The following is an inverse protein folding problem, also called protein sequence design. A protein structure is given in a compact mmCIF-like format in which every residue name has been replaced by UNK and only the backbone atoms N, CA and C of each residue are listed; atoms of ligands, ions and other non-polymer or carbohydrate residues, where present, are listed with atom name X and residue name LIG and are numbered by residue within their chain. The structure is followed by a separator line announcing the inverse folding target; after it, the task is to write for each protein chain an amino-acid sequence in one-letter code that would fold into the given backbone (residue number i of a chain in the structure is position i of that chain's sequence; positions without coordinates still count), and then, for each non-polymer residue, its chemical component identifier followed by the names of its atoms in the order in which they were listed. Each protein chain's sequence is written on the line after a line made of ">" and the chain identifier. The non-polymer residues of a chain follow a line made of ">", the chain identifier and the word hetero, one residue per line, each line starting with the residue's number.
data_IF_361153960809
#
_entry.id   IF_361153960809
#
_cell.length_a   1.000
_cell.length_b   1.000
_cell.length_c   1.000
_cell.angle_alpha   90.00
_cell.angle_beta   90.00
_cell.angle_gamma   90.00
#
_symmetry.space_group_name_H-M   'P 1'
#
loop_
_entity.id
_entity.type
_entity.pdbx_description
1 polymer ?
#
# COMPACT_ATOMS: atom_id res chain seq x y z
N UNK A 1 -4.52 72.54 45.24
CA UNK A 1 -3.42 72.79 44.05
C UNK A 1 -3.17 71.68 43.65
N UNK A 2 -4.28 70.91 41.96
CA UNK A 2 -4.11 70.05 41.18
C UNK A 2 -3.37 68.30 41.51
N UNK A 3 -4.70 67.39 42.00
CA UNK A 3 -4.83 66.45 41.96
C UNK A 3 -4.22 65.42 40.38
N UNK A 4 -3.73 65.21 39.97
CA UNK A 4 -3.34 64.78 38.51
C UNK A 4 -4.36 63.96 38.25
N UNK A 5 -4.78 63.58 37.37
CA UNK A 5 -6.03 62.21 36.97
C UNK A 5 -4.90 61.48 36.30
N UNK A 6 -4.80 60.04 36.71
CA UNK A 6 -3.71 59.33 35.87
C UNK A 6 -5.38 58.35 35.00
N UNK A 7 -5.55 58.60 33.65
CA UNK A 7 -5.94 57.85 33.56
C UNK A 7 -5.72 56.11 33.13
N UNK A 8 -6.14 55.25 33.56
CA UNK A 8 -5.71 53.82 33.04
C UNK A 8 -6.10 53.92 31.74
N UNK A 9 -5.02 53.33 30.84
CA UNK A 9 -5.11 52.75 29.57
C UNK A 9 -5.98 51.16 29.53
N UNK A 10 -7.28 51.03 29.04
CA UNK A 10 -8.38 49.71 29.15
C UNK A 10 -7.22 48.79 28.18
N UNK A 11 -6.00 47.82 28.62
CA UNK A 11 -5.50 47.07 26.96
C UNK A 11 -6.10 45.84 27.03
N UNK A 12 -7.24 46.30 25.47
CA UNK A 12 -7.70 45.45 25.06
C UNK A 12 -7.04 44.08 25.02
N UNK A 13 -7.36 43.08 25.63
CA UNK A 13 -6.80 41.85 25.66
C UNK A 13 -8.08 40.63 24.03
N UNK A 14 -7.72 40.95 23.18
CA UNK A 14 -8.49 39.85 22.41
C UNK A 14 -8.47 38.56 22.60
N UNK A 15 -8.81 37.68 23.55
CA UNK A 15 -8.57 36.18 23.36
C UNK A 15 -9.20 35.84 22.38
N UNK A 16 -8.79 34.76 21.15
CA UNK A 16 -9.31 34.53 20.19
C UNK A 16 -9.62 32.96 20.72
N UNK A 17 -10.45 32.63 21.29
CA UNK A 17 -10.94 31.22 21.37
C UNK A 17 -11.36 30.15 20.15
N UNK A 18 -10.69 29.70 19.68
CA UNK A 18 -10.76 28.92 19.03
C UNK A 18 -11.35 27.26 19.18
N UNK A 19 -12.68 27.54 19.48
CA UNK A 19 -13.34 26.05 19.65
C UNK A 19 -13.30 25.15 18.05
N UNK A 20 -12.23 24.47 18.75
CA UNK A 20 -12.17 23.35 17.79
C UNK A 20 -13.32 22.49 17.60
N UNK A 21 -14.27 22.73 17.57
CA UNK A 21 -15.65 21.57 17.44
C UNK A 21 -15.20 19.91 17.09
N UNK A 22 -15.10 19.13 18.19
CA UNK A 22 -15.23 17.57 17.51
C UNK A 22 -16.97 17.35 16.81
N UNK A 23 -16.67 17.42 15.62
CA UNK A 23 -17.83 17.44 14.86
C UNK A 23 -17.88 15.76 14.68
N UNK A 24 -18.05 14.83 15.91
CA UNK A 24 -18.92 13.68 15.98
C UNK A 24 -19.59 13.52 14.58
N UNK A 25 -19.67 13.53 13.04
CA UNK A 25 -20.06 12.75 11.98
C UNK A 25 -20.08 11.39 12.32
N UNK A 26 -21.37 10.93 12.21
CA UNK A 26 -22.21 9.40 12.34
C UNK A 26 -21.82 9.67 10.78
N UNK A 27 -20.51 9.10 10.51
CA UNK A 27 -20.53 8.43 9.53
C UNK A 27 -21.25 7.33 9.20
N UNK A 28 -21.87 7.41 8.11
CA UNK A 28 -23.03 5.60 7.79
C UNK A 28 -22.14 5.03 6.90
N UNK A 29 -21.36 4.02 7.94
CA UNK A 29 -20.27 3.09 7.37
C UNK A 29 -21.39 2.54 6.56
N UNK A 30 -21.95 2.32 5.48
CA UNK A 30 -22.38 1.49 4.50
C UNK A 30 -21.47 0.34 4.70
N UNK A 31 -21.66 -0.86 5.51
CA UNK A 31 -20.65 -1.62 5.49
C UNK A 31 -21.65 -2.63 4.14
N UNK A 32 -20.98 -1.98 2.78
CA UNK A 32 -20.40 -2.78 2.04
C UNK A 32 -19.95 -4.18 2.72
N UNK A 33 -20.77 -5.07 2.85
CA UNK A 33 -20.04 -6.32 2.54
C UNK A 33 -19.06 -6.71 1.44
N UNK A 34 -18.01 -6.94 2.10
CA UNK A 34 -17.22 -7.62 0.92
C UNK A 34 -17.69 -8.35 -0.08
N UNK A 35 -17.86 -8.18 -1.91
CA UNK A 35 -18.96 -8.44 -2.44
C UNK A 35 -18.63 -10.19 -2.46
N UNK A 36 -20.08 -11.17 -1.69
CA UNK A 36 -19.84 -11.73 -0.89
C UNK A 36 -18.24 -13.29 -1.80
N UNK A 37 -17.51 -13.39 -0.67
CA UNK A 37 -16.09 -14.06 -1.12
C UNK A 37 -16.55 -15.31 -1.38
N UNK A 38 -17.32 -15.58 -2.64
CA UNK A 38 -17.57 -16.79 -2.92
C UNK A 38 -15.97 -17.47 -2.35
N UNK A 39 -16.21 -18.60 -1.66
CA UNK A 39 -15.42 -19.19 -0.82
C UNK A 39 -14.80 -20.12 -2.35
N UNK A 40 -13.71 -19.24 -2.57
CA UNK A 40 -12.66 -20.12 -3.72
C UNK A 40 -12.38 -21.58 -2.86
N UNK A 41 -12.37 -22.57 -3.66
CA UNK A 41 -12.42 -24.19 -3.33
C UNK A 41 -11.16 -24.30 -2.38
N UNK A 42 -10.77 -25.20 -1.84
CA UNK A 42 -9.42 -26.02 -1.47
C UNK A 42 -8.99 -25.79 -2.88
N UNK A 43 -8.25 -24.19 -2.75
CA UNK A 43 -7.60 -24.03 -4.54
C UNK A 43 -5.94 -23.95 -3.72
N UNK A 44 -5.20 -24.75 -4.42
CA UNK A 44 -3.66 -24.18 -4.58
C UNK A 44 -3.33 -23.20 -3.80
N UNK A 45 -2.51 -22.26 -3.80
CA UNK A 45 -1.88 -21.23 -3.24
C UNK A 45 -1.61 -20.78 -4.38
N UNK A 46 -1.45 -20.07 -5.48
CA UNK A 46 -1.44 -19.67 -6.38
C UNK A 46 0.10 -19.16 -6.79
N UNK A 47 0.71 -19.46 -7.91
CA UNK A 47 2.39 -19.01 -8.18
C UNK A 47 2.64 -17.60 -7.51
N UNK A 48 3.46 -17.54 -7.06
CA UNK A 48 4.67 -16.06 -7.32
C UNK A 48 4.62 -15.54 -8.26
N UNK A 49 4.11 -14.50 -8.61
CA UNK A 49 4.37 -13.73 -9.93
C UNK A 49 4.42 -12.52 -9.68
N UNK A 50 5.35 -11.79 -11.27
CA UNK A 50 5.38 -10.12 -11.36
C UNK A 50 4.18 -9.62 -12.29
N UNK A 51 3.97 -8.73 -12.07
CA UNK A 51 2.63 -7.28 -12.78
C UNK A 51 3.63 -6.37 -13.34
N UNK A 52 3.84 -6.39 -14.32
CA UNK A 52 4.29 -4.70 -14.85
C UNK A 52 3.71 -3.87 -15.27
N UNK A 53 3.68 -2.77 -14.68
CA UNK A 53 2.78 -1.34 -14.93
C UNK A 53 4.16 -1.41 -15.83
N UNK A 54 3.32 -0.23 -17.05
CA UNK A 54 4.18 0.09 -18.14
C UNK A 54 3.67 0.89 -19.16
N UNK A 55 2.29 1.56 -18.29
CA UNK A 55 1.00 2.40 -18.65
C UNK A 55 1.64 3.99 -19.11
N UNK A 56 2.41 4.56 -17.67
CA UNK A 56 2.92 5.48 -18.68
C UNK A 56 4.40 5.69 -18.67
N UNK A 57 5.03 6.80 -17.97
CA UNK A 57 6.79 6.93 -18.50
C UNK A 57 7.31 6.47 -17.23
N UNK A 58 6.80 6.15 -16.30
CA UNK A 58 7.34 5.27 -14.53
C UNK A 58 6.95 3.85 -14.45
N UNK A 59 7.71 2.95 -15.21
CA UNK A 59 7.66 1.24 -15.13
C UNK A 59 7.80 0.95 -14.34
N UNK A 60 7.42 0.17 -12.98
CA UNK A 60 7.60 -0.66 -12.28
C UNK A 60 6.73 -2.19 -12.19
N UNK A 61 7.63 -2.78 -11.71
CA UNK A 61 7.22 -4.32 -11.56
C UNK A 61 6.38 -4.64 -10.00
N UNK A 62 5.25 -5.26 -9.84
CA UNK A 62 4.77 -5.65 -8.58
C UNK A 62 4.78 -6.54 -8.22
N UNK A 63 5.07 -7.49 -7.60
CA UNK A 63 4.78 -8.94 -6.94
C UNK A 63 3.11 -9.31 -6.26
N UNK A 64 2.18 -10.29 -6.60
CA UNK A 64 1.77 -10.95 -5.92
C UNK A 64 1.96 -11.43 -4.21
N UNK A 65 3.35 -11.29 -3.58
CA UNK A 65 3.96 -11.35 -2.29
C UNK A 65 4.48 -10.19 -2.29
N UNK A 66 3.81 -9.24 -2.20
CA UNK A 66 4.84 -8.02 -1.01
C UNK A 66 5.84 -7.21 -1.83
N UNK A 67 6.18 -7.91 -3.22
CA UNK A 67 7.52 -6.82 -3.62
C UNK A 67 6.80 -6.00 -4.28
N UNK A 68 8.26 -4.75 -4.86
CA UNK A 68 7.98 -4.16 -5.77
C UNK A 68 9.68 -4.08 -6.65
N UNK A 69 9.36 -4.01 -7.49
CA UNK A 69 11.40 -3.65 -8.72
C UNK A 69 11.19 -5.16 -8.59
N UNK A 70 12.23 -5.52 -9.90
CA UNK A 70 13.04 -6.73 -9.82
C UNK A 70 14.83 -6.22 -9.61
N UNK A 71 15.56 -7.01 -8.57
CA UNK A 71 16.67 -6.70 -8.59
C UNK A 71 17.45 -7.68 -9.65
N UNK A 72 16.96 -8.60 -10.16
CA UNK A 72 17.25 -9.44 -11.32
C UNK A 72 16.72 -8.25 -13.01
N UNK A 73 16.34 -7.27 -12.79
CA UNK A 73 16.19 -6.71 -14.02
C UNK A 73 16.72 -6.55 -14.86
N UNK A 74 18.40 -6.82 -15.00
CA UNK A 74 19.02 -7.01 -16.77
C UNK A 74 19.16 -7.80 -16.63
N UNK A 75 18.90 -9.17 -16.28
CA UNK A 75 18.07 -10.51 -16.67
C UNK A 75 17.25 -11.05 -17.21
N UNK A 76 16.02 -10.40 -16.69
CA UNK A 76 14.69 -10.44 -16.56
C UNK A 76 13.62 -9.61 -17.48
N UNK A 77 14.32 -8.63 -17.95
CA UNK A 77 13.67 -6.68 -18.41
C UNK A 77 12.79 -6.47 -18.12
N UNK A 78 12.27 -6.99 -16.61
CA UNK A 78 11.42 -6.31 -15.83
C UNK A 78 11.72 -5.32 -15.21
N UNK A 79 11.04 -3.89 -15.38
CA UNK A 79 10.83 -2.29 -14.99
C UNK A 79 11.16 -2.59 -13.46
N UNK A 80 12.25 -1.64 -12.90
CA UNK A 80 11.93 -1.79 -11.69
C UNK A 80 12.27 -0.32 -11.15
N UNK A 81 11.53 0.58 -11.11
CA UNK A 81 11.22 2.01 -11.20
C UNK A 81 11.94 2.61 -12.90
N UNK A 82 11.27 2.11 -13.80
CA UNK A 82 12.44 2.48 -14.72
C UNK A 82 11.84 3.70 -15.40
N UNK A 83 13.06 4.60 -15.69
CA UNK A 83 12.46 6.12 -16.23
C UNK A 83 13.64 6.65 -17.07
N UNK A 84 13.30 6.88 -17.95
CA UNK A 84 12.04 6.94 -18.89
C UNK A 84 11.67 5.58 -19.24
N UNK A 85 10.04 4.99 -19.03
CA UNK A 85 9.79 3.72 -19.60
C UNK A 85 10.39 3.41 -20.96
N UNK A 86 10.33 2.01 -21.06
CA UNK A 86 11.37 1.60 -22.25
C UNK A 86 13.21 1.61 -21.84
N UNK A 87 13.48 2.84 -21.04
CA UNK A 87 14.80 2.85 -21.25
C UNK A 87 15.87 2.06 -21.05
N UNK A 88 15.28 0.96 -20.43
CA UNK A 88 16.53 0.23 -19.25
C UNK A 88 17.08 0.53 -18.06
N UNK A 89 16.63 2.15 -18.24
CA UNK A 89 17.29 2.91 -16.77
C UNK A 89 16.63 1.97 -15.68
N UNK A 90 17.00 1.43 -14.68
CA UNK A 90 15.91 1.42 -13.72
C UNK A 90 16.63 1.93 -11.77
N UNK A 91 15.71 2.66 -11.69
CA UNK A 91 16.03 4.08 -10.22
C UNK A 91 16.03 2.63 -8.97
N UNK A 92 15.17 1.66 -8.79
CA UNK A 92 15.23 0.80 -7.61
C UNK A 92 16.04 -0.44 -8.28
N UNK A 93 16.37 -1.30 -7.05
CA UNK A 93 16.96 -2.55 -6.55
C UNK A 93 15.93 -3.14 -6.49
N UNK A 94 15.19 -2.95 -5.75
CA UNK A 94 14.13 -3.97 -4.76
C UNK A 94 13.54 -3.33 -3.70
N UNK A 95 12.42 -3.38 -3.59
CA UNK A 95 11.48 -3.03 -2.18
C UNK A 95 10.56 -3.82 -1.95
N UNK A 96 9.82 -4.11 -0.52
CA UNK A 96 8.89 -5.01 -0.05
C UNK A 96 8.08 -4.30 1.11
N UNK A 97 7.02 -4.62 0.88
CA UNK A 97 6.42 -4.85 2.28
C UNK A 97 6.47 -4.99 4.00
N UNK A 98 7.12 -4.48 4.88
CA UNK A 98 7.49 -4.63 5.98
C UNK A 98 6.22 -3.57 7.27
N UNK A 99 6.17 -4.56 7.82
CA UNK A 99 5.00 -4.29 8.88
C UNK A 99 5.46 -5.52 10.24
N UNK A 100 5.69 -4.74 11.28
CA UNK A 100 6.38 -5.20 12.58
C UNK A 100 5.22 -4.28 13.43
N UNK A 101 4.82 -5.94 14.97
CA UNK A 101 3.75 -5.57 15.55
C UNK A 101 4.29 -6.49 16.88
N UNK A 102 3.73 -6.37 17.97
CA UNK A 102 3.99 -7.27 19.18
C UNK A 102 3.24 -8.40 19.35
N UNK A 103 3.65 -9.24 19.75
CA UNK A 103 2.81 -10.80 19.89
C UNK A 103 3.07 -11.32 21.40
N UNK A 104 2.14 -11.45 22.23
CA UNK A 104 1.88 -11.92 23.57
C UNK A 104 3.66 -10.56 24.09
N UNK A 105 3.77 -9.43 23.72
CA UNK A 105 4.93 -9.07 24.39
C UNK A 105 6.22 -8.94 23.74
N UNK A 106 5.93 -9.68 22.90
CA UNK A 106 7.34 -10.37 21.88
C UNK A 106 7.40 -9.20 20.73
N UNK A 107 8.19 -8.49 20.17
CA UNK A 107 8.48 -8.10 18.72
C UNK A 107 8.00 -9.33 17.64
N UNK A 108 7.59 -8.88 16.84
CA UNK A 108 7.39 -9.93 15.28
C UNK A 108 7.31 -8.62 14.30
N UNK A 109 7.57 -9.71 13.02
CA UNK A 109 8.15 -9.04 11.74
C UNK A 109 7.42 -10.23 11.03
N UNK A 110 6.67 -9.19 9.77
CA UNK A 110 6.18 -9.94 8.40
C UNK A 110 7.29 -8.97 7.83
N UNK A 111 7.92 -9.10 6.47
CA UNK A 111 8.44 -8.98 5.58
C UNK A 111 8.84 -9.35 4.23
N UNK A 112 8.98 -8.40 3.35
CA UNK A 112 9.56 -8.98 1.78
C UNK A 112 10.86 -8.60 1.54
N UNK A 113 11.73 -9.87 1.91
CA UNK A 113 13.11 -9.83 1.33
C UNK A 113 13.43 -11.27 0.59
N UNK A 114 14.83 -10.85 -0.17
CA UNK A 114 15.01 -12.39 -0.60
C UNK A 114 15.06 -13.87 0.34
N UNK A 115 14.88 -14.61 -0.05
CA UNK A 115 14.62 -16.44 0.18
C UNK A 115 16.17 -15.93 1.29
N UNK A 116 15.87 -16.69 2.25
CA UNK A 116 14.33 -17.35 2.73
C UNK A 116 13.61 -16.32 3.58
N UNK A 117 13.48 -14.89 3.75
CA UNK A 117 13.02 -14.03 4.44
C UNK A 117 11.70 -13.64 3.64
N UNK A 118 11.26 -14.04 2.41
CA UNK A 118 10.05 -13.90 1.49
C UNK A 118 8.92 -14.42 2.19
N UNK A 119 8.45 -13.57 3.65
CA UNK A 119 7.10 -13.99 4.48
C UNK A 119 5.83 -13.77 3.97
N UNK A 120 5.71 -12.98 3.13
CA UNK A 120 4.25 -12.88 1.92
C UNK A 120 4.34 -13.56 1.08
N UNK A 121 3.51 -14.60 1.39
CA UNK A 121 2.95 -15.19 0.16
C UNK A 121 1.03 -15.05 -0.87
N UNK A 122 1.02 -15.75 -1.88
CA UNK A 122 -0.21 -14.79 -2.66
C UNK A 122 -1.37 -15.73 -2.07
N UNK A 123 -2.15 -14.62 -1.62
CA UNK A 123 -3.49 -15.46 -0.89
C UNK A 123 -4.45 -16.53 -1.75
N UNK A 124 -4.54 -17.71 -1.15
CA UNK A 124 -5.31 -18.76 -2.08
C UNK A 124 -6.81 -17.65 -2.46
N UNK A 125 -7.24 -18.16 -3.90
CA UNK A 125 -8.05 -17.55 -4.52
C UNK A 125 -8.10 -16.03 -5.42
N UNK A 126 -6.47 -15.53 -5.38
CA UNK A 126 -6.10 -14.31 -5.65
C UNK A 126 -5.11 -14.61 -6.07
N UNK A 127 -4.94 -14.95 -7.15
CA UNK A 127 -4.26 -14.81 -8.60
C UNK A 127 -3.05 -13.77 -8.66
N UNK A 128 -3.64 -12.69 -8.40
CA UNK A 128 -3.34 -11.33 -9.03
C UNK A 128 -3.21 -10.73 -10.37
N UNK A 129 -3.92 -9.29 -10.26
CA UNK A 129 -4.75 -9.14 -11.61
C UNK A 129 -4.16 -7.59 -12.00
N UNK A 130 -4.27 -7.51 -13.47
CA UNK A 130 -3.70 -6.14 -14.31
C UNK A 130 -4.74 -6.44 -15.17
N UNK A 131 -4.86 -4.94 -15.48
CA UNK A 131 -5.42 -4.69 -17.26
C UNK A 131 -6.82 -3.65 -16.68
N UNK A 132 -7.61 -3.56 -17.34
CA UNK A 132 -8.82 -2.74 -17.37
C UNK A 132 -9.98 -3.45 -16.87
N UNK A 133 -10.05 -4.63 -16.44
CA UNK A 133 -11.01 -5.15 -15.68
C UNK A 133 -10.24 -5.90 -14.22
N UNK A 134 -10.08 -5.35 -12.96
CA UNK A 134 -9.51 -6.07 -11.63
C UNK A 134 -11.04 -6.04 -10.86
N UNK A 135 -10.28 -7.56 -9.85
CA UNK A 135 -11.00 -8.14 -8.95
C UNK A 135 -13.25 -8.17 -9.57
N UNK A 136 -13.17 -8.06 -10.29
CA UNK A 136 -14.63 -8.21 -10.80
C UNK A 136 -15.45 -6.93 -11.18
N UNK A 137 -14.47 -6.09 -11.32
CA UNK A 137 -14.73 -4.72 -11.91
C UNK A 137 -13.89 -3.66 -12.30
N UNK A 138 -14.59 -3.30 -13.40
CA UNK A 138 -13.57 -2.02 -14.10
C UNK A 138 -12.89 -1.01 -13.56
N UNK A 139 -11.67 -0.90 -14.62
CA UNK A 139 -10.32 -0.28 -14.10
C UNK A 139 -10.87 1.04 -13.28
N UNK A 140 -10.42 1.70 -12.37
CA UNK A 140 -10.42 3.36 -11.85
C UNK A 140 -9.75 3.96 -12.64
N UNK A 141 -8.48 3.55 -13.19
CA UNK A 141 -7.21 4.25 -13.48
C UNK A 141 -7.19 3.85 -15.02
N UNK A 142 -6.09 3.93 -16.14
CA UNK A 142 -5.75 3.63 -17.52
C UNK A 142 -5.89 1.87 -17.65
N UNK A 143 -5.26 1.37 -16.51
CA UNK A 143 -4.81 0.22 -16.10
C UNK A 143 -4.99 -0.02 -14.79
N UNK A 144 -5.68 -0.68 -13.66
CA UNK A 144 -5.30 -1.07 -12.28
C UNK A 144 -4.74 -2.24 -12.41
N UNK A 145 -4.09 -2.51 -11.17
CA UNK A 145 -3.81 -4.16 -10.80
C UNK A 145 -4.37 -4.27 -8.99
N UNK A 146 -4.66 -4.91 -9.09
CA UNK A 146 -5.08 -5.61 -7.29
C UNK A 146 -4.78 -7.44 -7.52
N UNK A 147 -3.82 -7.07 -6.50
CA UNK A 147 -2.80 -8.03 -5.45
C UNK A 147 -3.68 -8.38 -4.10
N UNK A 148 -3.21 -9.22 -3.74
CA UNK A 148 -4.09 -10.14 -2.68
C UNK A 148 -2.57 -11.22 -2.18
N UNK A 149 -2.45 -10.41 -0.94
CA UNK A 149 -1.12 -11.79 -0.45
C UNK A 149 -1.03 -11.71 1.43
N UNK A 150 -0.63 -12.36 2.21
CA UNK A 150 -0.78 -12.76 3.05
C UNK A 150 0.20 -13.60 4.14
N UNK A 151 0.48 -13.70 5.55
CA UNK A 151 1.69 -14.13 6.02
C UNK A 151 0.84 -15.41 7.04
N UNK A 152 -0.19 -15.77 6.47
CA UNK A 152 -1.19 -17.00 7.69
C UNK A 152 -0.04 -18.29 7.73
N UNK A 153 0.58 -18.57 6.68
CA UNK A 153 1.28 -19.44 6.76
C UNK A 153 2.57 -19.75 7.12
N UNK A 154 3.02 -21.23 8.59
CA UNK A 154 4.27 -21.29 8.98
C UNK A 154 5.24 -21.61 7.82
N UNK A 155 6.56 -20.95 8.21
CA UNK A 155 7.46 -20.85 7.29
C UNK A 155 8.70 -21.43 7.74
N UNK A 156 9.04 -22.88 7.63
CA UNK A 156 9.90 -23.49 8.35
C UNK A 156 11.49 -23.16 7.93
N UNK A 157 11.84 -22.41 6.98
CA UNK A 157 12.62 -22.07 6.12
C UNK A 157 13.33 -20.27 6.33
N UNK A 158 12.40 -19.73 7.47
CA UNK A 158 12.38 -18.68 7.98
C UNK A 158 12.29 -18.60 9.47
N UNK A 159 13.00 -17.40 10.42
CA UNK A 159 12.70 -17.40 12.28
C UNK A 159 10.96 -16.32 11.88
N UNK A 160 10.41 -16.95 11.00
CA UNK A 160 9.20 -15.57 10.87
C UNK A 160 8.12 -16.62 11.30
N UNK A 161 7.53 -15.43 12.07
CA UNK A 161 5.99 -15.71 13.22
C UNK A 161 5.05 -15.48 12.77
N UNK A 162 4.27 -16.00 11.64
CA UNK A 162 2.96 -15.28 11.12
C UNK A 162 2.31 -14.03 12.16
N UNK A 163 2.10 -12.99 11.73
CA UNK A 163 1.87 -12.28 12.35
C UNK A 163 -0.02 -11.79 12.29
N UNK A 164 -0.58 -12.68 11.62
CA UNK A 164 -2.04 -13.09 10.46
C UNK A 164 -2.52 -11.83 9.59
N UNK A 165 -1.72 -11.12 8.88
CA UNK A 165 -2.40 -10.56 8.47
C UNK A 165 -2.31 -10.64 7.04
N UNK A 166 -3.44 -10.42 5.95
CA UNK A 166 -3.73 -9.82 4.78
C UNK A 166 -3.81 -8.73 4.11
N UNK A 167 -3.19 -8.86 3.34
CA UNK A 167 -3.30 -7.39 2.70
C UNK A 167 -3.89 -7.33 1.10
N UNK A 168 -4.12 -6.14 1.14
CA UNK A 168 -5.15 -6.06 -0.52
C UNK A 168 -4.72 -4.88 -0.97
N UNK A 169 -3.72 -4.90 -2.04
CA UNK A 169 -3.48 -4.09 -2.43
C UNK A 169 -3.79 -3.49 -4.38
N UNK A 170 -4.36 -2.48 -4.17
CA UNK A 170 -4.72 -1.86 -5.67
C UNK A 170 -3.43 -1.14 -6.05
N UNK A 171 -3.13 -1.14 -7.35
CA UNK A 171 -2.32 -0.20 -8.20
C UNK A 171 -3.68 0.73 -8.72
N UNK A 172 -2.99 1.64 -9.37
CA UNK A 172 -3.95 2.78 -10.06
C UNK A 172 -2.55 3.28 -10.83
N UNK A 173 -2.91 2.83 -12.50
CA UNK A 173 -1.77 4.04 -13.05
C UNK A 173 -2.57 4.96 -14.28
N UNK A 174 -1.92 5.92 -14.03
CA UNK A 174 -2.46 7.15 -15.10
C UNK A 174 -1.16 7.57 -16.08
N UNK A 175 -1.51 7.54 -17.50
CA UNK A 175 -0.77 8.34 -18.38
C UNK A 175 -1.27 9.56 -18.61
N UNK A 176 -0.55 10.76 -19.06
CA UNK A 176 -1.00 12.01 -19.27
C UNK A 176 0.24 12.71 -20.18
N UNK A 177 -0.13 12.48 -21.61
CA UNK A 177 0.99 12.65 -22.82
C UNK A 177 1.85 14.07 -22.37
N UNK A 178 1.32 15.28 -21.97
CA UNK A 178 1.99 16.51 -21.86
C UNK A 178 3.24 16.30 -20.64
N UNK A 179 2.53 15.10 -19.58
CA UNK A 179 3.40 14.57 -18.20
C UNK A 179 4.40 13.88 -18.26
N UNK A 180 4.26 13.12 -19.10
CA UNK A 180 5.13 11.91 -19.51
C UNK A 180 6.17 11.58 -20.36
#
# INVERSE_FOLDING_TARGET
>A
MNKMSARKEMGRFVFALCLITMAFGKSKTVYNSPPAIAAKSAATRPEKAFYNHTTNNNWLAVTNYGGYGDPNSPSTGRPSAQWPGGSGNNYLYDAGLWIGTEIGGEPAVTSYFYSPAQEWLPTVGFPGELGSQVNGTSAKSIEDSYMVFDDLEDRPESNHTPIGLKVFQQGLTWSLPDYD
#
